data_IF_623325270548
#
_entry.id   IF_623325270548
#
_cell.length_a   1.000
_cell.length_b   1.000
_cell.length_c   1.000
_cell.angle_alpha   90.00
_cell.angle_beta   90.00
_cell.angle_gamma   90.00
#
_symmetry.space_group_name_H-M   'P 1'
#
loop_
_entity.id
_entity.type
_entity.pdbx_description
1 polymer ?
#
# COMPACT_ATOMS: atom_id res chain seq x y z
N UNK A 1 7.06 -15.01 -0.72
CA UNK A 1 6.07 -13.93 -0.07
C UNK A 1 4.55 -14.53 0.63
N UNK A 2 4.37 -14.50 1.65
CA UNK A 2 3.48 -15.75 2.84
C UNK A 2 2.39 -14.63 2.25
N UNK A 3 0.79 -15.18 2.43
CA UNK A 3 -0.14 -14.29 2.48
C UNK A 3 -0.79 -14.49 4.02
N UNK A 4 -0.79 -12.87 4.33
CA UNK A 4 -1.98 -13.25 6.09
C UNK A 4 -2.96 -14.07 6.05
N UNK A 5 -3.66 -14.60 6.82
CA UNK A 5 -4.45 -15.28 7.00
C UNK A 5 -5.28 -14.61 7.52
N UNK A 6 -5.68 -13.39 8.44
CA UNK A 6 -6.41 -12.33 8.24
C UNK A 6 -7.04 -11.18 7.91
N UNK A 7 -6.31 -10.94 6.76
CA UNK A 7 -6.89 -10.13 5.49
C UNK A 7 -6.23 -10.84 3.95
N UNK A 8 -5.42 -11.62 4.20
CA UNK A 8 -5.20 -11.68 2.34
C UNK A 8 -3.74 -11.43 2.18
N UNK A 9 -3.67 -9.95 2.50
CA UNK A 9 -2.43 -8.91 2.25
C UNK A 9 -1.39 -9.83 2.32
N UNK A 10 -0.44 -9.76 1.05
CA UNK A 10 0.80 -10.18 1.28
C UNK A 10 1.73 -10.03 2.54
N UNK A 11 2.63 -10.79 2.58
CA UNK A 11 3.61 -10.55 3.61
C UNK A 11 5.33 -10.71 2.82
N UNK A 12 5.96 -9.80 3.46
CA UNK A 12 7.43 -9.92 2.52
C UNK A 12 8.19 -11.22 3.61
N UNK A 13 9.22 -11.44 2.70
CA UNK A 13 9.64 -12.48 3.35
C UNK A 13 10.81 -12.60 4.46
N UNK A 14 11.05 -11.05 4.67
CA UNK A 14 11.81 -10.15 6.00
C UNK A 14 11.02 -10.23 7.21
N UNK A 15 9.62 -10.27 6.86
CA UNK A 15 7.99 -10.05 8.17
C UNK A 15 7.19 -10.98 8.30
N UNK A 16 7.30 -11.40 9.52
CA UNK A 16 6.62 -12.44 10.56
C UNK A 16 5.02 -12.40 10.86
N UNK A 17 4.66 -11.11 10.95
CA UNK A 17 3.60 -10.36 11.15
C UNK A 17 3.10 -9.20 9.80
N UNK A 18 1.81 -9.36 9.20
CA UNK A 18 1.46 -8.32 8.46
C UNK A 18 1.27 -7.19 9.25
N UNK A 19 2.18 -6.37 8.37
CA UNK A 19 1.99 -4.69 8.73
C UNK A 19 0.68 -4.20 8.86
N UNK A 20 -0.42 -4.78 7.95
CA UNK A 20 -1.99 -4.30 7.07
C UNK A 20 -2.50 -4.76 9.13
N UNK A 21 -2.51 -5.57 9.33
CA UNK A 21 -3.34 -6.61 10.32
C UNK A 21 -2.70 -6.01 11.59
N UNK A 22 -1.36 -5.30 11.73
CA UNK A 22 -0.63 -5.01 13.08
C UNK A 22 -1.31 -3.55 13.10
N UNK A 23 -1.38 -2.81 11.82
CA UNK A 23 -1.05 -1.73 12.06
C UNK A 23 -0.19 -0.56 12.03
N UNK A 24 0.70 -1.57 11.92
CA UNK A 24 2.05 -0.25 11.70
C UNK A 24 2.71 -0.79 10.52
N UNK A 25 2.82 0.51 9.39
CA UNK A 25 2.99 0.21 8.27
C UNK A 25 5.05 0.18 7.96
N UNK A 26 5.56 0.49 9.38
CA UNK A 26 6.53 0.63 9.32
C UNK A 26 7.07 -0.87 9.64
N UNK A 27 6.20 -1.39 9.87
CA UNK A 27 6.53 -3.12 10.71
C UNK A 27 7.32 -3.78 9.30
N UNK A 28 8.54 -3.79 9.89
CA UNK A 28 9.58 -4.93 9.01
C UNK A 28 10.91 -4.16 8.53
N UNK A 29 11.58 -4.52 7.73
CA UNK A 29 13.03 -3.67 7.65
C UNK A 29 13.26 -3.63 5.96
N UNK A 30 12.09 -3.86 4.96
CA UNK A 30 12.30 -4.12 3.47
C UNK A 30 11.03 -2.86 3.29
N UNK A 31 10.54 -2.10 4.12
CA UNK A 31 9.85 -0.71 3.81
C UNK A 31 8.50 -1.29 3.08
N UNK A 32 8.04 -2.48 2.40
CA UNK A 32 6.92 -2.77 1.80
C UNK A 32 6.11 -2.30 2.03
N UNK A 33 5.32 -2.45 3.06
CA UNK A 33 3.56 -1.13 3.54
C UNK A 33 3.82 -0.14 2.94
N UNK A 34 5.03 0.61 3.28
CA UNK A 34 5.23 2.70 3.34
C UNK A 34 5.02 2.42 1.90
N UNK A 35 5.87 1.53 1.04
CA UNK A 35 6.44 1.88 -0.23
C UNK A 35 4.92 1.84 -1.01
N UNK A 36 4.23 0.73 -0.94
CA UNK A 36 2.83 0.11 -1.50
C UNK A 36 1.84 1.98 -1.09
N UNK A 37 2.00 1.81 0.47
CA UNK A 37 0.84 3.17 0.50
C UNK A 37 1.13 4.40 -0.29
N UNK A 38 2.53 4.89 -0.06
CA UNK A 38 3.02 5.77 -0.72
C UNK A 38 2.97 5.54 -2.80
N UNK A 39 2.58 4.73 -3.01
CA UNK A 39 2.16 4.21 -4.63
C UNK A 39 0.99 4.36 -4.61
N UNK A 40 0.37 3.78 -3.95
CA UNK A 40 -0.79 4.31 -3.67
C UNK A 40 -1.46 5.70 -3.70
N UNK A 41 -1.08 6.03 -2.98
CA UNK A 41 -0.99 7.78 -2.73
C UNK A 41 -0.93 8.62 -4.27
N UNK A 42 0.10 8.07 -5.12
CA UNK A 42 0.71 9.10 -6.30
C UNK A 42 -0.70 8.40 -7.17
N UNK A 43 -0.95 6.81 -7.31
CA UNK A 43 -1.63 6.80 -8.69
C UNK A 43 -3.17 7.65 -8.21
N UNK A 44 -4.20 7.59 -6.59
CA UNK A 44 -4.82 8.74 -6.83
C UNK A 44 -4.78 10.15 -6.81
N UNK A 45 -3.92 10.60 -6.69
CA UNK A 45 -3.61 12.26 -6.93
C UNK A 45 -3.07 12.25 -8.91
N UNK A 46 -2.83 11.36 -9.64
CA UNK A 46 -2.87 10.80 -10.77
C UNK A 46 -4.60 10.81 -11.27
N UNK A 47 -4.87 10.27 -10.87
CA UNK A 47 -6.41 9.61 -10.89
C UNK A 47 -7.41 11.47 -10.71
N UNK A 48 -7.28 11.71 -9.77
CA UNK A 48 -7.74 12.92 -9.09
C UNK A 48 -7.45 14.52 -10.27
N UNK A 49 -6.22 13.99 -10.62
CA UNK A 49 -5.45 15.18 -11.66
C UNK A 49 -6.38 14.90 -13.18
N UNK A 50 -6.40 13.81 -13.55
CA UNK A 50 -7.05 12.99 -14.64
C UNK A 50 -8.48 13.55 -14.70
N UNK A 51 -9.31 13.52 -13.49
CA UNK A 51 -10.70 13.88 -13.80
C UNK A 51 -10.90 15.40 -13.40
N UNK A 52 -10.23 15.92 -12.85
CA UNK A 52 -10.32 16.97 -13.08
C UNK A 52 -10.16 17.76 -14.71
N UNK A 53 -8.76 17.68 -15.43
CA UNK A 53 -9.11 17.75 -16.75
C UNK A 53 -10.04 17.24 -17.05
N UNK A 54 -10.73 16.37 -17.08
CA UNK A 54 -12.24 16.00 -18.29
C UNK A 54 -13.19 16.26 -17.61
N UNK A 55 -13.41 17.36 -16.64
CA UNK A 55 -14.82 17.85 -16.16
C UNK A 55 -14.29 19.52 -16.93
N UNK A 56 -13.02 20.05 -16.86
CA UNK A 56 -13.00 21.58 -17.69
C UNK A 56 -13.11 21.42 -19.23
N UNK A 57 -13.59 20.34 -19.65
CA UNK A 57 -13.75 20.34 -20.92
C UNK A 57 -15.36 19.92 -21.45
#
# INVERSE_FOLDING_TARGET
MARCQMCGSPIPDKQKICSMCYGDIGYGSDGYAEKWALEQMRIQQEEEEAKKQQEDE
#
